data_IF_785888513581
#
_entry.id   IF_785888513581
#
_cell.length_a   1.000
_cell.length_b   1.000
_cell.length_c   1.000
_cell.angle_alpha   90.00
_cell.angle_beta   90.00
_cell.angle_gamma   90.00
#
_symmetry.space_group_name_H-M   'P 1'
#
loop_
_entity.id
_entity.type
_entity.pdbx_description
1 polymer ?
#
# COMPACT_ATOMS: atom_id res chain seq x y z
N UNK A 1 10.64 5.18 -13.20
CA UNK A 1 9.94 4.04 -12.06
C UNK A 1 8.08 4.54 -12.07
N UNK A 2 7.63 5.35 -12.50
CA UNK A 2 6.08 5.26 -12.57
C UNK A 2 5.35 4.39 -13.78
N UNK A 3 5.92 4.26 -14.84
CA UNK A 3 5.62 3.46 -15.63
C UNK A 3 5.60 1.91 -16.06
N UNK A 4 6.15 1.37 -14.92
CA UNK A 4 6.25 -0.01 -14.12
C UNK A 4 5.08 -0.46 -13.50
N UNK A 5 4.38 0.39 -12.56
CA UNK A 5 3.27 0.10 -12.00
C UNK A 5 1.93 -0.13 -12.75
N UNK A 6 1.80 0.57 -13.64
CA UNK A 6 0.33 0.61 -14.61
C UNK A 6 0.39 -0.49 -15.38
N UNK A 7 1.71 -1.24 -16.07
CA UNK A 7 1.49 -2.05 -17.03
C UNK A 7 1.79 -3.72 -16.05
N UNK A 8 2.41 -3.86 -15.13
CA UNK A 8 2.16 -4.65 -14.17
C UNK A 8 0.81 -5.25 -13.67
N UNK A 9 0.23 -4.38 -13.50
CA UNK A 9 -0.97 -4.30 -12.68
C UNK A 9 -2.29 -4.32 -13.79
N UNK A 10 -2.03 -4.46 -14.90
CA UNK A 10 -2.75 -5.25 -16.29
C UNK A 10 -3.08 -6.20 -16.65
N UNK A 11 -2.62 -7.19 -15.49
CA UNK A 11 -2.39 -8.75 -15.30
C UNK A 11 -3.78 -9.13 -15.19
N UNK A 12 -4.18 -9.85 -15.92
CA UNK A 12 -5.90 -10.56 -16.12
C UNK A 12 -5.91 -11.04 -14.96
N UNK A 13 -5.00 -11.62 -13.90
CA UNK A 13 -4.92 -12.35 -12.62
C UNK A 13 -5.63 -11.10 -11.43
N UNK A 14 -5.90 -10.06 -11.63
CA UNK A 14 -6.28 -9.08 -10.75
C UNK A 14 -7.73 -8.91 -11.30
N UNK A 15 -7.93 -9.61 -12.02
CA UNK A 15 -9.84 -9.11 -12.72
C UNK A 15 -10.61 -10.56 -12.16
N UNK A 16 -9.81 -11.83 -12.41
CA UNK A 16 -10.28 -12.91 -12.33
C UNK A 16 -11.26 -13.10 -10.83
N UNK A 17 -12.23 -13.26 -10.91
CA UNK A 17 -13.41 -12.80 -9.96
C UNK A 17 -13.77 -11.72 -8.88
N UNK A 18 -13.36 -10.56 -9.77
CA UNK A 18 -13.85 -9.36 -8.27
C UNK A 18 -13.58 -8.40 -9.42
N UNK A 19 -13.89 -8.64 -10.79
CA UNK A 19 -13.91 -7.50 -11.81
C UNK A 19 -14.12 -5.87 -11.39
N UNK A 20 -15.59 -5.88 -11.16
CA UNK A 20 -16.02 -4.69 -10.18
C UNK A 20 -15.18 -3.88 -9.61
N UNK A 21 -14.52 -4.57 -8.19
CA UNK A 21 -13.61 -4.33 -6.88
C UNK A 21 -12.24 -3.78 -7.91
N UNK A 22 -11.40 -4.67 -9.30
CA UNK A 22 -10.50 -4.00 -9.29
C UNK A 22 -10.56 -2.70 -9.93
N UNK A 23 -11.69 -2.74 -10.82
CA UNK A 23 -11.79 -1.30 -11.99
C UNK A 23 -11.99 -0.52 -10.79
N UNK A 24 -12.12 -0.13 -9.71
CA UNK A 24 -12.78 0.52 -8.40
C UNK A 24 -11.63 1.06 -7.94
N UNK A 25 -10.28 0.06 -7.74
CA UNK A 25 -9.11 0.64 -7.32
C UNK A 25 -8.07 1.16 -8.21
N UNK A 26 -8.49 0.74 -9.71
CA UNK A 26 -7.53 1.08 -10.61
C UNK A 26 -7.45 2.10 -10.96
N UNK A 27 -8.90 2.81 -10.55
CA UNK A 27 -10.06 4.37 -10.65
C UNK A 27 -9.23 5.54 -10.30
N UNK A 28 -9.29 4.45 -8.98
CA UNK A 28 -8.63 5.67 -7.93
C UNK A 28 -7.18 5.46 -8.21
N UNK A 29 -5.89 4.99 -8.81
CA UNK A 29 -5.02 4.65 -9.20
C UNK A 29 -4.95 5.73 -10.38
N UNK A 30 -5.55 5.75 -11.23
CA UNK A 30 -5.65 6.25 -12.63
C UNK A 30 -6.18 7.61 -12.66
N UNK A 31 -6.99 8.54 -11.13
CA UNK A 31 -6.77 9.41 -10.70
C UNK A 31 -5.67 10.23 -9.82
N UNK A 32 -5.01 9.33 -9.52
CA UNK A 32 -3.09 9.49 -8.87
C UNK A 32 -2.67 10.28 -9.90
N UNK A 33 -2.63 9.27 -11.36
CA UNK A 33 -1.74 10.01 -12.00
C UNK A 33 -2.21 10.91 -13.06
N UNK A 34 -3.46 11.56 -13.21
CA UNK A 34 -3.76 12.14 -13.55
C UNK A 34 -3.61 13.35 -12.86
N UNK A 35 -4.86 13.38 -11.61
CA UNK A 35 -4.33 14.61 -10.71
C UNK A 35 -2.78 15.15 -10.51
N UNK A 36 -2.25 14.05 -10.43
CA UNK A 36 -0.63 14.65 -10.51
C UNK A 36 -0.08 15.91 -11.14
N UNK A 37 -0.56 15.28 -12.58
CA UNK A 37 -0.23 15.91 -13.84
C UNK A 37 -1.14 17.01 -13.66
N UNK A 38 -1.94 17.01 -13.58
CA UNK A 38 -2.57 18.57 -13.64
C UNK A 38 -2.43 19.64 -12.58
N UNK A 39 -2.65 19.28 -11.65
CA UNK A 39 -2.22 19.84 -10.05
C UNK A 39 -0.96 19.92 -10.07
N UNK A 40 0.15 19.78 -11.00
CA UNK A 40 1.83 20.29 -10.77
C UNK A 40 2.17 21.75 -10.10
N UNK A 41 2.83 21.71 -9.31
CA UNK A 41 3.39 22.44 -8.17
C UNK A 41 1.74 23.18 -7.39
N UNK A 42 0.77 22.78 -7.56
CA UNK A 42 -0.47 23.54 -6.44
C UNK A 42 -0.47 22.34 -5.63
N UNK A 43 -0.73 21.00 -5.99
CA UNK A 43 -1.35 19.96 -5.27
C UNK A 43 -0.22 18.60 -5.01
N UNK A 44 0.12 18.16 -4.12
CA UNK A 44 0.77 16.80 -4.00
C UNK A 44 -0.08 15.98 -4.21
N UNK A 45 -0.61 14.90 -4.86
CA UNK A 45 -1.21 13.31 -5.42
C UNK A 45 -0.22 12.66 -5.20
N UNK A 46 -0.54 11.67 -4.16
CA UNK A 46 0.10 10.12 -4.25
C UNK A 46 -0.44 9.07 -3.84
N UNK A 47 -0.19 8.43 -4.18
CA UNK A 47 -1.16 6.64 -3.30
C UNK A 47 -0.04 6.54 -2.15
N UNK A 48 -0.96 5.76 -0.71
CA UNK A 48 -0.18 4.88 -0.13
C UNK A 48 -0.77 3.43 -0.40
N UNK A 49 0.06 2.56 -0.36
CA UNK A 49 -0.70 1.20 -0.52
C UNK A 49 -0.15 -0.12 0.78
N UNK A 50 -0.71 -0.24 1.64
CA UNK A 50 -0.30 -0.92 2.28
C UNK A 50 -0.12 -2.30 1.97
N UNK A 51 0.99 -2.74 2.20
CA UNK A 51 1.83 -4.29 2.07
C UNK A 51 1.22 -5.52 2.20
N UNK A 52 0.20 -5.46 3.39
CA UNK A 52 -0.30 -6.49 3.81
C UNK A 52 -1.80 -6.20 4.47
N UNK A 53 -2.51 -7.17 4.40
CA UNK A 53 -4.06 -6.75 5.01
C UNK A 53 -4.11 -5.44 6.19
N UNK A 54 -5.20 -4.67 6.51
CA UNK A 54 -5.05 -3.57 7.68
C UNK A 54 -6.46 -4.20 8.51
N UNK A 55 -6.09 -3.75 9.95
CA UNK A 55 -7.27 -4.24 10.14
C UNK A 55 -8.01 -3.48 10.83
N UNK A 56 -9.18 -3.69 9.50
CA UNK A 56 -10.58 -2.91 9.30
C UNK A 56 -11.54 -3.71 9.77
N UNK A 57 -13.27 -2.71 9.97
CA UNK A 57 -14.17 -3.27 9.85
C UNK A 57 -14.43 -4.41 8.40
N UNK A 58 -13.96 -4.03 7.35
CA UNK A 58 -14.20 -4.45 6.12
C UNK A 58 -13.41 -6.07 6.51
N UNK A 59 -12.29 -6.05 6.74
CA UNK A 59 -11.39 -7.61 7.22
C UNK A 59 -12.04 -8.35 7.97
N UNK A 60 -12.55 -7.59 9.05
CA UNK A 60 -13.41 -8.01 9.92
C UNK A 60 -14.31 -8.70 9.88
N UNK A 61 -15.38 -7.78 8.86
CA UNK A 61 -17.13 -8.31 8.51
C UNK A 61 -17.45 -8.68 7.31
N UNK A 62 -16.19 -8.60 6.26
CA UNK A 62 -16.48 -8.85 5.20
C UNK A 62 -15.63 -9.85 4.08
N UNK A 63 -14.31 -9.94 4.37
CA UNK A 63 -13.10 -9.83 3.45
C UNK A 63 -12.72 -11.55 3.88
N UNK A 64 -12.16 -11.43 4.91
CA UNK A 64 -11.66 -13.12 5.95
C UNK A 64 -11.83 -13.04 7.35
N UNK A 65 -12.93 -12.29 8.36
CA UNK A 65 -13.02 -12.97 9.37
C UNK A 65 -12.26 -12.70 10.21
N UNK A 66 -12.23 -13.54 11.14
CA UNK A 66 -11.46 -13.43 12.75
C UNK A 66 -9.95 -13.72 12.57
N UNK A 67 -9.74 -14.67 11.60
CA UNK A 67 -8.32 -15.29 11.03
C UNK A 67 -7.45 -13.96 10.23
N UNK A 68 -8.29 -13.55 9.58
CA UNK A 68 -7.49 -12.76 8.36
C UNK A 68 -7.53 -11.05 9.14
N UNK A 69 -8.19 -10.71 10.27
CA UNK A 69 -8.10 -9.66 11.07
C UNK A 69 -6.68 -9.70 12.14
N UNK A 70 -6.86 -11.02 12.49
CA UNK A 70 -5.84 -11.43 13.67
C UNK A 70 -4.10 -11.41 12.88
N UNK A 71 -4.34 -11.73 11.30
CA UNK A 71 -2.80 -11.35 10.53
C UNK A 71 -3.08 -10.80 9.61
N UNK A 72 -3.62 -9.77 10.17
CA UNK A 72 -3.23 -8.06 9.75
C UNK A 72 -2.64 -7.08 10.57
N UNK A 73 -1.99 -6.21 9.51
CA UNK A 73 -1.37 -4.86 10.61
C UNK A 73 -2.13 -4.13 11.08
N UNK A 74 -1.87 -3.32 12.18
CA UNK A 74 -2.77 -2.02 12.58
C UNK A 74 -3.01 -1.05 11.63
N UNK A 75 -3.86 -0.12 12.09
CA UNK A 75 -4.15 0.95 10.87
C UNK A 75 -2.95 2.11 11.28
N UNK A 76 -2.31 1.82 11.99
CA UNK A 76 -0.90 2.74 12.50
C UNK A 76 0.23 3.05 11.78
N UNK A 77 0.01 1.90 10.76
CA UNK A 77 1.45 1.56 9.78
C UNK A 77 1.16 2.57 8.77
N UNK A 78 -0.23 3.04 8.32
CA UNK A 78 -1.01 3.81 7.60
C UNK A 78 -0.70 4.82 7.83
N UNK A 79 -1.28 4.95 9.37
CA UNK A 79 -0.79 6.66 9.85
C UNK A 79 0.75 7.63 9.79
N UNK A 80 1.70 6.44 10.24
CA UNK A 80 2.83 7.17 10.25
C UNK A 80 3.69 6.98 9.00
N UNK A 81 3.11 6.25 7.69
CA UNK A 81 3.48 6.28 6.74
C UNK A 81 2.93 7.43 5.69
N UNK A 82 1.71 7.87 5.72
CA UNK A 82 0.73 9.00 5.53
C UNK A 82 1.42 10.30 6.29
N UNK A 83 2.39 10.61 7.31
CA UNK A 83 2.64 11.40 8.15
C UNK A 83 3.82 11.84 7.80
N UNK A 84 5.08 10.86 7.39
CA UNK A 84 6.03 11.07 5.97
C UNK A 84 5.53 11.71 4.69
N UNK A 85 4.70 11.10 4.50
CA UNK A 85 4.00 11.75 2.69
C UNK A 85 3.48 13.27 2.96
N UNK A 86 2.54 13.33 4.02
CA UNK A 86 2.18 14.27 4.20
C UNK A 86 3.10 15.90 4.66
N UNK A 87 4.20 15.39 5.08
CA UNK A 87 5.67 16.58 5.38
C UNK A 87 6.69 16.78 3.83
N UNK A 88 6.58 15.98 3.09
CA UNK A 88 7.08 16.06 1.51
C UNK A 88 7.15 17.50 1.23
N UNK A 89 7.87 17.85 0.15
CA UNK A 89 7.80 18.86 -0.56
C UNK A 89 7.12 18.79 -1.59
N UNK A 90 5.69 19.16 -1.62
CA UNK A 90 4.78 19.31 -2.72
C UNK A 90 5.14 19.71 -4.16
N UNK A 91 6.06 20.27 -4.32
CA UNK A 91 6.57 20.56 -5.20
C UNK A 91 7.34 19.36 -5.82
N UNK A 92 7.72 18.57 -5.08
CA UNK A 92 8.55 17.37 -5.70
C UNK A 92 8.67 16.34 -5.53
N UNK A 93 7.12 15.95 -4.55
CA UNK A 93 7.03 14.46 -4.07
C UNK A 93 5.39 14.83 -4.63
N UNK A 94 4.98 14.11 -6.08
CA UNK A 94 3.27 14.03 -6.55
C UNK A 94 3.93 12.91 -7.60
N UNK A 95 2.48 12.24 -7.89
CA UNK A 95 2.26 10.79 -9.06
C UNK A 95 3.17 9.88 -8.12
N UNK A 96 3.40 9.67 -7.03
CA UNK A 96 4.13 8.46 -6.28
C UNK A 96 2.92 7.13 -5.88
N UNK A 97 3.45 6.51 -6.68
CA UNK A 97 2.96 4.49 -5.59
C UNK A 97 3.45 4.51 -4.42
N UNK A 98 3.28 4.74 -3.29
CA UNK A 98 3.88 4.02 -2.70
C UNK A 98 3.68 2.85 -1.45
N UNK A 99 4.38 1.95 -0.94
CA UNK A 99 4.44 1.11 -0.18
C UNK A 99 4.56 1.60 1.65
N UNK A 100 3.80 1.33 2.27
CA UNK A 100 3.67 1.71 3.52
C UNK A 100 5.08 1.38 4.17
N UNK A 101 5.48 -0.18 4.82
CA UNK A 101 6.52 -0.28 5.22
C UNK A 101 7.79 -0.34 3.93
N UNK A 102 7.82 0.01 3.62
CA UNK A 102 8.51 0.26 2.60
C UNK A 102 9.54 1.93 2.62
N UNK A 103 8.88 2.27 2.74
CA UNK A 103 8.35 4.23 2.71
C UNK A 103 9.27 4.40 4.39
N UNK A 104 8.49 4.15 5.31
CA UNK A 104 9.09 3.78 6.18
C UNK A 104 10.73 2.81 6.98
N UNK A 105 10.88 1.96 6.31
CA UNK A 105 12.52 1.46 6.54
C UNK A 105 13.04 2.93 5.79
N UNK A 106 12.52 2.99 4.53
CA UNK A 106 13.62 4.07 3.79
C UNK A 106 13.71 5.19 5.02
N UNK A 107 12.69 5.76 5.71
CA UNK A 107 12.93 6.82 7.26
C UNK A 107 13.40 6.01 8.65
N UNK A 108 14.05 4.98 8.43
CA UNK A 108 14.54 4.64 9.69
C UNK A 108 13.86 4.34 10.45
N UNK A 109 12.43 3.04 10.31
CA UNK A 109 11.90 2.54 10.61
C UNK A 109 12.73 1.12 11.11
N UNK A 110 12.97 0.75 12.06
CA UNK A 110 13.22 -0.67 12.45
C UNK A 110 12.51 -1.92 13.17
N UNK A 111 11.28 -1.07 13.92
CA UNK A 111 10.77 -2.09 14.91
C UNK A 111 9.49 -1.69 14.10
N UNK A 112 8.93 -3.03 12.94
CA UNK A 112 7.65 -3.29 12.53
C UNK A 112 6.44 -4.16 13.16
N UNK A 113 6.98 -5.18 14.06
CA UNK A 113 6.47 -5.88 15.02
C UNK A 113 5.37 -4.90 15.63
N UNK A 114 5.92 -3.66 15.99
CA UNK A 114 5.19 -2.54 16.19
C UNK A 114 3.66 -2.09 16.13
N UNK A 115 3.49 -2.90 14.92
CA UNK A 115 2.27 -2.81 14.08
C UNK A 115 1.58 -4.40 13.78
N UNK A 116 2.24 -5.25 14.15
CA UNK A 116 1.48 -6.99 14.05
C UNK A 116 1.32 -7.77 15.49
N UNK A 117 0.62 -8.65 15.54
CA UNK A 117 0.81 -9.32 16.87
C UNK A 117 1.23 -10.96 16.28
N UNK A 118 1.47 -11.11 14.87
CA UNK A 118 2.03 -12.49 14.20
C UNK A 118 3.48 -11.64 13.47
N UNK A 119 4.76 -12.33 13.33
CA UNK A 119 5.56 -12.44 12.53
C UNK A 119 5.34 -11.58 10.68
N UNK A 120 5.81 -11.07 10.37
CA UNK A 120 5.87 -11.04 9.32
C UNK A 120 5.77 -12.08 7.95
N UNK A 121 6.02 -13.03 7.95
CA UNK A 121 5.75 -14.31 7.14
C UNK A 121 4.90 -14.93 7.12
N UNK A 122 3.95 -14.93 8.47
CA UNK A 122 1.98 -15.06 9.04
C UNK A 122 1.06 -14.38 8.37
N UNK A 123 1.68 -12.59 8.28
CA UNK A 123 0.69 -11.75 7.91
C UNK A 123 0.09 -12.04 6.62
N UNK A 124 -0.70 -11.43 6.37
CA UNK A 124 -1.79 -11.53 4.83
C UNK A 124 -1.55 -11.12 4.39
N UNK A 125 -0.90 -11.09 2.83
CA UNK A 125 -0.32 -10.16 1.98
C UNK A 125 -1.67 -9.48 1.52
N UNK A 126 -1.54 -8.12 0.98
CA UNK A 126 -2.66 -7.67 -0.28
C UNK A 126 -2.26 -7.87 -1.18
N UNK A 127 -3.49 -7.82 -1.96
CA UNK A 127 -3.90 -9.02 -3.03
C UNK A 127 -3.27 -8.35 -4.22
N UNK A 128 -2.98 -6.81 -4.12
CA UNK A 128 -2.58 -5.95 -5.39
C UNK A 128 -0.68 -5.30 -5.35
N UNK A 129 -0.19 -6.01 -3.90
CA UNK A 129 0.88 -5.75 -4.02
C UNK A 129 1.86 -7.23 -3.52
N UNK A 130 2.24 -7.95 -5.17
CA UNK A 130 3.02 -8.99 -4.95
C UNK A 130 4.60 -8.60 -4.47
N UNK A 131 4.94 -9.78 -3.55
CA UNK A 131 6.09 -9.99 -3.42
C UNK A 131 7.18 -9.95 -4.29
N UNK A 132 7.39 -10.72 -5.72
CA UNK A 132 7.42 -10.62 -6.34
C UNK A 132 8.18 -9.24 -7.37
N UNK A 133 6.74 -8.23 -7.47
CA UNK A 133 7.24 -7.13 -7.67
C UNK A 133 7.64 -6.29 -7.40
N UNK A 134 7.33 -6.30 -5.68
CA UNK A 134 7.25 -4.97 -4.94
C UNK A 134 8.12 -6.17 -3.59
N UNK A 135 9.74 -5.50 -3.90
CA UNK A 135 10.59 -6.03 -2.55
C UNK A 135 10.55 -5.93 -1.68
N UNK A 136 10.45 -6.75 -0.69
CA UNK A 136 10.11 -6.21 0.61
C UNK A 136 11.42 -6.01 1.59
N UNK A 137 11.75 -4.95 2.30
CA UNK A 137 13.45 -4.71 2.88
C UNK A 137 13.39 -5.67 4.00
N UNK A 138 14.64 -5.81 3.86
CA UNK A 138 15.24 -6.69 5.29
C UNK A 138 14.48 -6.59 6.16
N UNK A 139 14.63 -5.14 6.95
CA UNK A 139 14.14 -5.22 8.23
C UNK A 139 12.32 -5.72 8.36
N UNK A 140 11.94 -5.40 7.18
CA UNK A 140 10.32 -5.94 7.49
C UNK A 140 10.24 -7.39 7.60
N UNK A 141 11.37 -7.92 6.61
CA UNK A 141 11.15 -9.53 6.85
C UNK A 141 11.57 -10.19 7.93
N UNK A 142 12.22 -9.73 8.52
CA UNK A 142 12.87 -9.81 10.26
C UNK A 142 12.22 -9.59 11.48
N UNK A 143 11.20 -9.09 11.39
CA UNK A 143 9.98 -8.73 12.21
C UNK A 143 9.34 -9.38 12.55
#
# INVERSE_FOLDING_TARGET
GSEMCIRDSMNPLWFKGSVAYTMAKYNMSMCVLGMASEFEGKIAVNALWPRTAIKTAAVANVLGGDEMYNKSRSPEIMADAAHIILNKDKSKFTGNFIIDDTLLAEHGETDFGKYADYPFDQLMPDFFVPAADYPVPKVVKDS
#
